data_IF_902995457504
#
_entry.id   IF_902995457504
#
_cell.length_a   1.000
_cell.length_b   1.000
_cell.length_c   1.000
_cell.angle_alpha   90.00
_cell.angle_beta   90.00
_cell.angle_gamma   90.00
#
_symmetry.space_group_name_H-M   'P 1'
#
loop_
_entity.id
_entity.type
_entity.pdbx_description
1 polymer ?
#
# COMPACT_ATOMS: atom_id res chain seq x y z
N UNK A 1 17.12 -3.68 22.98
CA UNK A 1 16.23 -3.46 22.02
C UNK A 1 16.57 -2.80 20.87
N UNK A 2 16.39 -3.49 19.41
CA UNK A 2 16.09 -2.84 18.22
C UNK A 2 15.16 -2.05 18.52
N UNK A 3 15.88 -0.56 17.96
CA UNK A 3 14.90 0.65 17.93
C UNK A 3 14.09 -0.19 16.52
N UNK A 4 13.39 -0.17 16.06
CA UNK A 4 12.78 0.52 14.46
C UNK A 4 12.02 1.55 14.55
N UNK A 5 12.77 1.76 13.30
CA UNK A 5 12.09 3.27 12.58
C UNK A 5 10.53 3.40 12.44
N UNK A 6 10.33 4.55 13.22
CA UNK A 6 8.56 4.73 12.79
C UNK A 6 8.23 6.14 12.77
N UNK A 7 7.43 6.07 11.84
CA UNK A 7 6.90 7.37 11.34
C UNK A 7 5.30 7.63 11.78
N UNK A 8 5.23 8.49 12.59
CA UNK A 8 3.81 9.04 13.25
C UNK A 8 2.79 9.19 12.00
N UNK A 9 1.89 8.24 11.66
CA UNK A 9 0.73 8.79 10.66
C UNK A 9 -0.47 8.39 11.15
N UNK A 10 -0.77 7.75 12.61
CA UNK A 10 -2.30 7.51 13.30
C UNK A 10 -2.10 8.36 14.14
N UNK A 11 -3.53 8.43 14.31
CA UNK A 11 -3.61 9.41 15.73
C UNK A 11 -4.12 7.98 16.81
N UNK A 12 -3.17 8.19 17.30
CA UNK A 12 -2.48 7.34 18.64
C UNK A 12 -2.38 8.26 20.48
N UNK A 13 -3.25 7.76 21.02
CA UNK A 13 -4.10 6.07 21.39
C UNK A 13 -5.50 6.47 21.21
N UNK A 14 -5.85 5.45 20.18
CA UNK A 14 -7.35 5.25 19.72
C UNK A 14 -7.88 4.77 21.14
N UNK A 15 -9.13 5.26 21.52
CA UNK A 15 -10.45 4.74 22.46
C UNK A 15 -10.46 3.25 22.66
N UNK A 16 -10.81 3.25 24.10
CA UNK A 16 -11.15 1.74 23.98
C UNK A 16 -12.53 2.10 25.20
N UNK A 17 -13.64 1.57 24.15
CA UNK A 17 -14.97 1.47 24.98
C UNK A 17 -15.83 0.25 25.01
N UNK A 18 -16.57 0.51 26.63
CA UNK A 18 -17.37 -0.88 27.00
C UNK A 18 -18.44 -0.86 25.73
N UNK A 19 -18.83 -2.42 25.25
CA UNK A 19 -20.26 -2.17 24.75
C UNK A 19 -21.17 -3.33 25.66
N UNK A 20 -22.25 -2.19 26.17
CA UNK A 20 -23.16 -2.37 27.02
C UNK A 20 -23.80 -3.61 27.09
N UNK A 21 -24.27 -3.42 25.49
CA UNK A 21 -25.63 -4.21 24.93
C UNK A 21 -25.12 -5.41 24.92
N UNK A 22 -23.93 -6.08 24.06
CA UNK A 22 -23.11 -6.95 24.09
C UNK A 22 -22.55 -7.73 25.66
N UNK A 23 -22.06 -6.54 26.29
CA UNK A 23 -21.68 -7.27 27.72
C UNK A 23 -23.04 -7.79 28.44
N UNK A 24 -23.99 -7.02 28.32
CA UNK A 24 -25.20 -7.78 28.82
C UNK A 24 -25.75 -8.96 28.42
N UNK A 25 -25.78 -9.13 27.29
CA UNK A 25 -26.33 -10.12 26.21
C UNK A 25 -25.23 -11.54 26.53
N UNK A 26 -23.65 -11.43 26.72
CA UNK A 26 -22.92 -12.22 27.08
C UNK A 26 -22.72 -12.38 28.33
N UNK A 27 -23.55 -11.93 29.25
CA UNK A 27 -23.31 -11.73 31.12
C UNK A 27 -21.29 -11.52 30.95
N UNK A 28 -21.18 -10.99 30.15
CA UNK A 28 -19.60 -10.35 30.33
C UNK A 28 -19.02 -9.12 30.12
N UNK A 29 -17.96 -8.56 30.41
CA UNK A 29 -17.30 -7.47 29.86
C UNK A 29 -16.74 -7.22 28.85
N UNK A 30 -17.45 -6.14 27.96
CA UNK A 30 -16.91 -7.08 26.22
C UNK A 30 -16.61 -5.29 26.20
N UNK A 31 -15.03 -4.99 25.35
CA UNK A 31 -14.59 -3.74 25.03
C UNK A 31 -14.15 -3.51 23.63
N UNK A 32 -14.27 -2.51 22.94
CA UNK A 32 -13.89 -2.13 21.47
C UNK A 32 -12.42 -1.75 21.37
N UNK A 33 -12.09 -1.79 20.77
CA UNK A 33 -10.60 -0.91 20.52
C UNK A 33 -10.73 -0.21 19.23
N UNK A 34 -11.26 1.07 19.24
CA UNK A 34 -11.19 2.05 17.88
C UNK A 34 -10.58 2.26 17.22
N UNK A 35 -9.57 1.24 16.79
CA UNK A 35 -9.23 1.42 15.51
C UNK A 35 -9.43 2.17 14.14
N UNK A 36 -10.65 2.13 13.87
CA UNK A 36 -11.56 2.81 12.94
C UNK A 36 -11.30 4.69 13.10
N UNK A 37 -10.41 5.16 14.32
CA UNK A 37 -10.46 6.34 14.69
C UNK A 37 -8.96 6.90 14.00
N UNK A 38 -7.98 5.54 13.73
CA UNK A 38 -7.32 5.78 13.20
C UNK A 38 -6.58 7.26 12.16
N UNK A 39 -7.44 7.69 12.10
CA UNK A 39 -7.28 8.86 11.11
C UNK A 39 -6.50 9.02 9.59
N UNK A 40 -6.70 7.85 8.96
CA UNK A 40 -5.86 7.22 7.73
C UNK A 40 -7.10 7.06 6.99
N UNK A 41 -7.60 7.63 5.56
CA UNK A 41 -8.64 7.53 5.10
C UNK A 41 -10.27 6.76 5.77
N UNK A 42 -10.43 6.01 5.94
CA UNK A 42 -11.56 4.91 6.76
C UNK A 42 -10.91 4.58 8.03
N UNK A 43 -10.00 4.99 8.57
CA UNK A 43 -9.11 4.18 9.65
C UNK A 43 -8.80 2.74 9.56
N UNK A 44 -8.51 2.14 10.76
CA UNK A 44 -8.04 0.68 10.33
C UNK A 44 -6.87 0.30 11.01
N UNK A 45 -6.28 -1.10 11.71
CA UNK A 45 -5.45 -1.13 12.94
C UNK A 45 -4.29 -1.87 11.52
N UNK A 46 -4.32 -1.42 10.36
CA UNK A 46 -2.87 -1.51 9.33
C UNK A 46 -2.19 -0.35 9.45
N UNK A 47 -2.62 0.69 10.13
CA UNK A 47 -2.01 2.00 9.99
C UNK A 47 -0.86 1.55 11.02
N UNK A 48 -1.19 1.27 11.91
CA UNK A 48 -0.22 0.68 13.15
C UNK A 48 0.88 -0.28 12.45
N UNK A 49 1.04 -1.11 11.60
CA UNK A 49 2.02 -1.61 11.02
C UNK A 49 2.56 -0.79 9.90
N UNK A 50 1.47 -0.06 9.24
CA UNK A 50 2.38 1.02 7.96
C UNK A 50 3.76 1.61 8.68
N UNK A 51 3.02 2.25 10.08
CA UNK A 51 4.06 3.39 10.80
C UNK A 51 5.57 2.89 10.52
N UNK A 52 5.53 1.60 10.32
CA UNK A 52 7.07 0.75 10.80
C UNK A 52 7.38 0.55 9.44
N UNK A 53 6.23 -0.22 8.65
CA UNK A 53 6.95 -0.42 7.06
C UNK A 53 7.41 0.37 6.16
N UNK A 54 6.56 1.66 6.20
CA UNK A 54 6.81 3.08 5.17
C UNK A 54 8.08 3.44 5.94
N UNK A 55 8.36 3.92 7.37
CA UNK A 55 9.45 4.25 7.99
C UNK A 55 10.68 3.50 7.62
N UNK A 56 10.89 1.92 7.29
CA UNK A 56 12.44 1.46 6.87
C UNK A 56 12.20 1.50 5.35
N UNK A 57 10.84 1.27 4.39
CA UNK A 57 11.07 2.27 2.93
C UNK A 57 11.38 3.09 2.59
N UNK A 58 11.06 4.45 3.76
CA UNK A 58 11.79 5.86 3.41
C UNK A 58 12.75 5.99 3.54
N UNK A 59 13.51 5.08 5.20
CA UNK A 59 15.20 5.40 5.35
C UNK A 59 16.10 4.42 4.19
N UNK A 60 15.40 3.66 3.02
CA UNK A 60 16.06 2.92 2.52
C UNK A 60 15.80 3.52 1.19
N UNK A 61 15.44 4.74 1.22
CA UNK A 61 15.17 5.84 -0.08
C UNK A 61 14.40 5.09 -1.15
N UNK A 62 13.06 4.49 -0.54
CA UNK A 62 11.67 4.17 -1.57
C UNK A 62 11.12 5.00 -1.91
N UNK A 63 10.99 5.17 -3.41
CA UNK A 63 9.76 6.42 -3.97
C UNK A 63 8.51 5.69 -4.54
N UNK A 64 8.50 4.33 -4.58
CA UNK A 64 7.38 3.65 -4.97
C UNK A 64 7.30 1.96 -3.94
N UNK A 65 5.91 2.05 -3.55
CA UNK A 65 5.59 1.27 -2.90
C UNK A 65 4.52 0.16 -3.65
N UNK A 66 4.93 -0.95 -3.46
CA UNK A 66 3.99 -2.52 -3.88
C UNK A 66 3.06 -2.92 -2.61
N UNK A 67 2.29 -2.96 -2.85
CA UNK A 67 1.15 -3.81 -1.88
C UNK A 67 0.28 -4.43 -2.69
N UNK A 68 -0.26 -6.08 -2.36
CA UNK A 68 -1.30 -6.56 -2.69
C UNK A 68 -2.42 -6.56 -1.92
N UNK A 69 -3.40 -7.32 -2.13
CA UNK A 69 -4.49 -7.91 -1.23
C UNK A 69 -6.11 -8.29 -2.66
N UNK A 70 -7.18 -8.37 -2.02
CA UNK A 70 -8.34 -8.69 -2.86
C UNK A 70 -8.58 -7.23 -3.51
N UNK A 71 -9.54 -7.35 -4.16
CA UNK A 71 -10.40 -5.58 -4.54
C UNK A 71 -10.68 -5.00 -3.26
N UNK A 72 -11.01 -5.31 -2.39
CA UNK A 72 -11.42 -4.27 -1.44
C UNK A 72 -10.59 -4.73 -0.20
N UNK A 73 -9.16 -4.73 -0.43
CA UNK A 73 -8.57 -4.74 0.80
C UNK A 73 -8.08 -3.42 1.53
N UNK A 74 -8.91 -3.25 2.89
CA UNK A 74 -8.20 -2.43 3.97
C UNK A 74 -6.83 -2.34 3.55
N UNK A 75 -6.13 -3.33 3.59
CA UNK A 75 -4.68 -2.95 3.97
C UNK A 75 -4.19 -2.18 2.83
N UNK A 76 -4.62 -2.38 1.69
CA UNK A 76 -3.91 -2.19 0.18
C UNK A 76 -4.47 -0.73 -0.09
N UNK A 77 -5.41 -0.42 0.42
CA UNK A 77 -6.34 1.28 0.58
C UNK A 77 -5.33 1.87 1.44
N UNK A 78 -5.08 1.57 2.44
CA UNK A 78 -4.25 2.35 3.31
C UNK A 78 -3.27 2.14 3.65
N UNK A 79 -2.31 1.08 2.77
CA UNK A 79 -1.14 1.53 2.34
C UNK A 79 -0.97 2.68 1.48
N UNK A 80 -2.27 2.90 0.37
CA UNK A 80 -1.88 3.63 -0.34
C UNK A 80 -2.01 5.23 -0.12
N UNK A 81 -2.98 4.96 0.71
CA UNK A 81 -3.49 6.48 1.93
C UNK A 81 -2.02 6.95 2.65
N UNK A 82 -1.47 6.17 3.28
CA UNK A 82 -0.31 6.21 4.00
C UNK A 82 1.16 6.90 3.07
N UNK A 83 1.39 6.07 2.14
CA UNK A 83 2.61 6.53 0.73
C UNK A 83 2.26 7.32 -0.02
N UNK A 84 1.39 7.95 -0.59
CA UNK A 84 0.42 9.31 -0.90
C UNK A 84 0.82 10.05 0.28
N UNK A 85 0.78 10.24 1.51
CA UNK A 85 0.93 11.12 2.94
C UNK A 85 2.22 11.56 2.75
N UNK A 86 3.25 10.37 2.78
CA UNK A 86 4.55 10.15 2.89
C UNK A 86 5.41 10.61 1.65
N UNK A 87 4.65 10.99 0.37
CA UNK A 87 5.42 11.89 -0.78
C UNK A 87 5.96 10.59 -1.53
N UNK A 88 5.53 9.00 -1.36
CA UNK A 88 5.40 7.88 -2.32
C UNK A 88 4.77 7.68 -3.31
N UNK A 89 4.78 6.70 -4.10
CA UNK A 89 4.31 6.08 -5.08
C UNK A 89 3.34 4.89 -4.49
N UNK A 90 2.45 4.81 -4.71
CA UNK A 90 1.70 3.59 -4.65
C UNK A 90 1.40 2.94 -5.83
N UNK A 91 1.51 1.27 -5.93
CA UNK A 91 1.00 0.50 -6.96
C UNK A 91 0.26 -0.21 -5.96
N UNK A 92 -0.34 -1.50 -6.52
CA UNK A 92 -1.41 -1.55 -5.88
C UNK A 92 -2.33 -2.87 -6.68
N UNK A 93 -1.38 -4.32 -7.03
CA UNK A 93 -1.51 -5.21 -7.59
C UNK A 93 -2.71 -6.03 -6.83
N UNK A 94 -3.93 -6.38 -7.03
CA UNK A 94 -4.91 -6.85 -6.52
C UNK A 94 -5.79 -8.18 -7.35
N UNK A 95 -5.95 -8.89 -6.58
CA UNK A 95 -6.63 -10.28 -6.97
C UNK A 95 -7.86 -9.49 -7.47
N UNK A 96 -8.14 -9.81 -8.43
CA UNK A 96 -9.96 -9.79 -9.22
C UNK A 96 -10.93 -10.45 -8.69
N UNK A 97 -11.30 -10.25 -7.55
CA UNK A 97 -12.32 -10.89 -7.10
C UNK A 97 -13.58 -10.02 -6.78
N UNK A 98 -15.02 -10.50 -7.42
CA UNK A 98 -16.05 -10.33 -7.17
C UNK A 98 -16.74 -8.91 -7.11
N UNK A 99 -15.76 -7.79 -7.60
CA UNK A 99 -15.73 -6.71 -7.84
C UNK A 99 -15.03 -5.71 -8.65
N UNK A 100 -16.22 -5.43 -9.45
CA UNK A 100 -15.89 -4.99 -11.06
C UNK A 100 -16.17 -3.22 -11.20
N UNK A 101 -16.88 -2.69 -10.01
CA UNK A 101 -17.17 -1.27 -10.21
C UNK A 101 -15.85 -0.62 -8.78
N UNK A 102 -16.28 0.48 -9.38
CA UNK A 102 -15.20 1.80 -8.09
C UNK A 102 -16.33 1.98 -7.17
N UNK A 103 -16.31 0.77 -6.18
CA UNK A 103 -17.19 0.85 -5.03
C UNK A 103 -15.81 0.86 -3.67
N UNK A 104 -16.65 1.21 -2.50
CA UNK A 104 -15.75 0.84 -1.08
C UNK A 104 -14.49 1.33 -1.39
N UNK A 105 -13.37 0.41 -0.77
CA UNK A 105 -12.11 0.70 -0.86
C UNK A 105 -11.23 1.41 -2.11
N UNK A 106 -11.88 0.65 -3.65
CA UNK A 106 -11.79 1.24 -4.85
C UNK A 106 -11.65 2.25 -5.75
N UNK A 107 -13.17 2.89 -4.45
CA UNK A 107 -13.22 3.91 -4.63
C UNK A 107 -12.38 5.48 -4.18
N UNK A 108 -11.83 4.80 -3.20
CA UNK A 108 -10.74 5.61 -2.05
C UNK A 108 -9.78 5.55 -2.84
N UNK A 109 -9.39 4.54 -3.47
CA UNK A 109 -8.06 4.61 -3.87
C UNK A 109 -8.01 4.85 -5.48
N UNK A 110 -9.14 5.14 -6.59
CA UNK A 110 -9.38 6.41 -7.22
C UNK A 110 -9.02 7.38 -6.96
N UNK A 111 -9.81 7.84 -6.13
CA UNK A 111 -9.62 9.29 -6.10
C UNK A 111 -8.38 9.70 -5.43
N UNK A 112 -7.57 8.97 -5.06
CA UNK A 112 -6.36 9.18 -4.19
C UNK A 112 -5.45 9.13 -5.36
N UNK A 113 -5.61 8.72 -6.81
CA UNK A 113 -4.90 8.76 -8.23
C UNK A 113 -3.73 7.62 -7.82
N UNK A 114 -4.61 6.14 -7.64
CA UNK A 114 -3.31 5.13 -7.48
C UNK A 114 -3.32 4.53 -8.31
N UNK A 115 -2.12 3.69 -9.17
CA UNK A 115 -2.07 2.71 -9.75
C UNK A 115 -2.36 1.36 -9.86
N UNK A 116 -3.70 1.17 -10.09
CA UNK A 116 -4.45 -0.05 -9.68
C UNK A 116 -4.44 -1.19 -10.36
N UNK A 117 -3.80 -2.34 -10.57
CA UNK A 117 -3.93 -3.39 -10.95
C UNK A 117 -4.60 -4.32 -11.05
N UNK A 118 -5.56 -5.00 -11.57
CA UNK A 118 -6.17 -6.29 -11.49
C UNK A 118 -5.68 -7.47 -11.91
N UNK A 119 -5.58 -8.58 -11.44
CA UNK A 119 -5.01 -9.98 -11.73
C UNK A 119 -6.06 -10.98 -11.56
N UNK A 120 -6.36 -11.55 -12.57
CA UNK A 120 -7.53 -12.77 -12.52
C UNK A 120 -7.16 -14.47 -12.20
N UNK A 121 -6.24 -13.90 -11.02
CA UNK A 121 -5.70 -15.37 -10.41
C UNK A 121 -5.95 -15.13 -8.82
N UNK A 122 -5.93 -16.65 -8.36
CA UNK A 122 -6.00 -16.73 -6.95
C UNK A 122 -4.62 -17.24 -6.74
N UNK A 123 -3.78 -17.49 -7.08
CA UNK A 123 -1.95 -17.22 -6.94
C UNK A 123 -1.76 -16.13 -6.13
N UNK A 124 -0.81 -16.39 -4.94
CA UNK A 124 0.31 -15.02 -4.74
C UNK A 124 1.40 -14.62 -5.32
N UNK A 125 1.71 -16.43 -6.11
CA UNK A 125 3.08 -16.16 -6.51
C UNK A 125 3.22 -15.75 -7.91
N UNK A 126 2.03 -15.43 -8.96
CA UNK A 126 1.76 -14.75 -9.91
C UNK A 126 1.48 -13.23 -9.60
N UNK A 127 1.00 -13.22 -8.49
CA UNK A 127 1.05 -11.43 -8.20
C UNK A 127 2.35 -10.96 -7.69
N UNK A 128 3.07 -11.74 -7.16
CA UNK A 128 4.70 -11.21 -6.62
C UNK A 128 5.11 -11.25 -7.94
N UNK A 129 4.80 -12.20 -8.71
CA UNK A 129 5.83 -12.20 -10.39
C UNK A 129 5.34 -11.40 -10.94
N UNK A 130 4.24 -10.73 -10.82
CA UNK A 130 3.71 -9.12 -11.51
C UNK A 130 4.53 -7.87 -10.58
N UNK A 131 4.29 -7.75 -9.44
CA UNK A 131 5.32 -7.01 -8.72
C UNK A 131 6.44 -6.57 -9.24
N UNK A 132 7.16 -7.47 -8.93
CA UNK A 132 8.69 -7.57 -9.23
C UNK A 132 8.44 -7.46 -11.16
N UNK A 133 8.41 -7.85 -12.06
CA UNK A 133 8.29 -7.39 -13.24
C UNK A 133 7.92 -5.93 -13.42
N UNK A 134 6.91 -5.13 -12.96
CA UNK A 134 6.55 -3.89 -12.73
C UNK A 134 8.06 -2.95 -11.99
N UNK A 135 8.42 -3.57 -11.05
CA UNK A 135 9.45 -3.35 -10.13
C UNK A 135 10.38 -3.30 -11.07
N UNK A 136 11.15 -3.93 -11.57
CA UNK A 136 12.18 -3.70 -12.45
C UNK A 136 12.42 -2.86 -13.34
N UNK A 137 10.75 -3.09 -14.48
CA UNK A 137 10.98 -2.10 -15.53
C UNK A 137 10.61 -0.39 -14.73
N UNK A 138 9.94 -0.42 -14.21
CA UNK A 138 9.94 1.20 -13.64
C UNK A 138 11.37 1.29 -12.74
N UNK A 139 12.37 0.63 -12.28
CA UNK A 139 13.65 1.06 -11.81
C UNK A 139 14.68 1.10 -12.93
N UNK A 140 14.58 0.41 -14.12
CA UNK A 140 14.90 1.25 -15.17
C UNK A 140 14.73 2.37 -15.52
N UNK A 141 13.58 2.49 -15.91
CA UNK A 141 13.03 4.09 -16.08
C UNK A 141 13.28 5.24 -15.28
N UNK A 142 13.59 5.34 -13.87
CA UNK A 142 14.13 5.92 -12.87
C UNK A 142 15.18 6.07 -13.57
N UNK A 143 16.37 4.85 -13.16
CA UNK A 143 17.55 5.10 -13.39
C UNK A 143 18.22 5.82 -14.45
N UNK A 144 17.55 5.78 -15.54
CA UNK A 144 17.71 6.33 -17.26
C UNK A 144 17.14 7.83 -16.86
N UNK A 145 16.05 8.25 -15.85
CA UNK A 145 15.76 9.35 -15.85
C UNK A 145 17.30 10.06 -15.04
N UNK A 146 17.44 10.11 -13.75
CA UNK A 146 18.64 10.48 -13.43
C UNK A 146 20.27 10.26 -14.17
N UNK A 147 19.83 9.47 -14.89
CA UNK A 147 21.40 9.55 -15.45
C UNK A 147 21.40 10.37 -16.53
N UNK A 148 20.41 11.28 -16.59
CA UNK A 148 20.12 12.58 -17.39
C UNK A 148 19.95 11.96 -19.24
N UNK A 149 19.42 10.82 -19.06
CA UNK A 149 18.94 10.23 -20.59
C UNK A 149 17.61 10.93 -21.28
N UNK A 150 16.83 11.87 -20.22
CA UNK A 150 15.87 12.52 -20.71
C UNK A 150 15.78 14.33 -20.62
N UNK A 151 15.39 15.15 -21.21
CA UNK A 151 15.26 16.32 -21.50
C UNK A 151 14.34 16.23 -20.82
N UNK A 152 14.05 17.75 -19.96
CA UNK A 152 12.68 18.54 -19.09
C UNK A 152 11.25 18.20 -20.26
N UNK A 153 12.01 18.37 -21.92
CA UNK A 153 10.96 18.77 -22.67
C UNK A 153 10.21 17.37 -23.25
N UNK A 154 11.06 16.01 -22.69
CA UNK A 154 10.55 15.00 -23.83
C UNK A 154 9.39 14.62 -22.60
N UNK A 155 7.87 13.89 -23.39
CA UNK A 155 7.39 13.33 -22.71
C UNK A 155 7.96 11.75 -22.92
N UNK A 156 7.80 10.86 -22.08
CA UNK A 156 8.46 9.82 -21.92
C UNK A 156 7.31 8.75 -21.99
N UNK A 157 7.09 7.43 -23.03
CA UNK A 157 5.83 6.68 -22.80
C UNK A 157 6.60 5.73 -22.31
N UNK A 158 6.48 5.43 -20.99
CA UNK A 158 6.52 4.24 -20.64
C UNK A 158 5.62 2.60 -21.23
N UNK A 159 5.97 2.08 -21.87
CA UNK A 159 5.11 0.80 -22.58
C UNK A 159 5.31 -0.32 -21.94
N UNK A 160 3.83 -0.44 -21.01
CA UNK A 160 3.92 -1.71 -20.34
C UNK A 160 3.41 -2.87 -21.03
N UNK A 161 4.15 -3.89 -21.35
CA UNK A 161 3.92 -5.27 -22.17
C UNK A 161 3.57 -5.94 -21.41
N UNK A 162 2.71 -6.51 -20.96
CA UNK A 162 2.54 -7.44 -19.67
C UNK A 162 2.87 -8.95 -19.82
N UNK A 163 3.83 -9.38 -19.29
CA UNK A 163 4.39 -11.00 -18.72
C UNK A 163 5.29 -11.23 -17.63
N UNK A 164 4.99 -12.32 -16.62
CA UNK A 164 5.21 -12.64 -15.09
C UNK A 164 7.03 -12.45 -15.27
N UNK A 165 7.50 -11.80 -13.84
CA UNK A 165 8.59 -12.70 -13.08
C UNK A 165 9.00 -11.67 -12.16
N UNK A 166 9.11 -12.26 -11.07
CA UNK A 166 8.77 -11.88 -9.50
C UNK A 166 10.16 -10.74 -9.08
N UNK A 167 9.63 -9.96 -8.20
CA UNK A 167 10.31 -9.21 -6.87
C UNK A 167 10.24 -8.68 -5.58
N UNK A 168 10.76 -9.03 -4.35
CA UNK A 168 11.07 -8.95 -3.15
C UNK A 168 12.23 -7.82 -3.35
N UNK A 169 11.95 -6.22 -2.58
CA UNK A 169 12.94 -5.43 -2.36
C UNK A 169 14.16 -5.63 -3.51
N UNK A 170 14.34 -4.70 -4.63
CA UNK A 170 15.39 -4.20 -5.37
C UNK A 170 16.25 -3.56 -4.16
N UNK A 171 17.43 -4.01 -3.64
CA UNK A 171 17.86 -2.93 -3.60
C UNK A 171 18.82 -2.70 -4.75
N UNK A 172 18.47 -1.54 -5.48
CA UNK A 172 18.94 -0.50 -6.11
C UNK A 172 20.37 -0.29 -5.77
N UNK A 173 21.53 -1.04 -5.62
CA UNK A 173 22.66 -0.13 -5.42
C UNK A 173 22.64 1.16 -7.00
N UNK A 174 22.10 2.05 -6.46
CA UNK A 174 22.25 3.36 -7.21
C UNK A 174 23.99 3.36 -7.25
N UNK A 175 25.28 2.51 -7.45
CA UNK A 175 26.46 3.33 -7.45
C UNK A 175 26.51 4.58 -8.22
#
# INVERSE_FOLDING_TARGET
MQDFPRIPLAVLSTPIQKLENISRLLNTNVYIKRDDLTGIGPGGNKVRKLEFLLADAKRKGAEVVFTTGGAQSNHAMLTAACAKKLGMEPILILKKRGVTERKGNQLLEYLMDTDVRFMDTDSYDDIYAEMDRVGKAFAGLVKMAREGQFKPTNNVLYLYSGSAGGLFAIDIELN
#
